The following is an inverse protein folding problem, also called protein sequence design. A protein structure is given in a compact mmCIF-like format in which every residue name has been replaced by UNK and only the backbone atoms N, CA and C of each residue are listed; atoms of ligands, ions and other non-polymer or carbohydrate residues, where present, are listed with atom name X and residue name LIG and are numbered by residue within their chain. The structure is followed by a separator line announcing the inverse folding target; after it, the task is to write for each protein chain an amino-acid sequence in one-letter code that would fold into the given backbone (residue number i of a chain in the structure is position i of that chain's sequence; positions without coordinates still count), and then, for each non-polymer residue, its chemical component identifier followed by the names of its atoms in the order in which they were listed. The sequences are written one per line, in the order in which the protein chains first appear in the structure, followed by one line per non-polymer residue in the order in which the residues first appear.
data_IF_639374365650
#
_entry.id   IF_639374365650
#
_cell.length_a   1.000
_cell.length_b   1.000
_cell.length_c   1.000
_cell.angle_alpha   90.00
_cell.angle_beta   90.00
_cell.angle_gamma   90.00
#
_symmetry.space_group_name_H-M   'P 1'
#
loop_
_entity.id
_entity.type
_entity.pdbx_description
1 polymer ?
#
# COMPACT_ATOMS: atom_id res chain seq x y z
N UNK A 1 -2.81 9.19 28.04
CA UNK A 1 -2.39 10.34 28.65
C UNK A 1 -1.23 10.70 27.25
N UNK A 2 -2.12 12.13 26.67
CA UNK A 2 -0.42 12.48 25.15
C UNK A 2 0.92 13.41 26.04
N UNK A 3 1.25 12.22 25.51
CA UNK A 3 2.79 12.62 26.22
C UNK A 3 3.39 13.90 25.77
N UNK A 4 3.04 14.31 24.67
CA UNK A 4 3.08 15.98 24.59
C UNK A 4 2.93 17.07 25.07
N UNK A 5 1.64 16.64 25.78
CA UNK A 5 0.43 17.44 26.19
C UNK A 5 0.23 18.98 26.06
N UNK A 6 0.07 18.54 24.67
CA UNK A 6 -0.68 19.40 24.18
C UNK A 6 -2.11 19.32 23.69
N UNK A 7 -2.69 20.22 24.16
CA UNK A 7 -4.31 19.91 23.55
C UNK A 7 -4.72 19.95 22.34
N UNK A 8 -4.31 18.51 21.43
CA UNK A 8 -5.21 18.17 20.46
C UNK A 8 -6.72 18.54 20.38
N UNK A 9 -7.75 19.48 20.06
CA UNK A 9 -8.67 19.53 20.19
C UNK A 9 -9.21 18.32 19.52
N UNK A 10 -10.28 17.66 20.20
CA UNK A 10 -10.92 16.67 19.24
C UNK A 10 -11.68 16.97 18.36
N UNK A 11 -11.61 18.42 17.65
CA UNK A 11 -12.63 18.93 16.31
C UNK A 11 -11.36 18.44 15.41
N UNK A 12 -10.08 18.35 15.50
CA UNK A 12 -8.97 18.36 14.49
C UNK A 12 -9.36 16.73 13.69
N UNK A 13 -9.63 16.77 12.81
CA UNK A 13 -9.42 15.21 11.96
C UNK A 13 -8.10 14.82 12.18
N UNK A 14 -7.76 13.64 12.26
CA UNK A 14 -6.38 12.91 11.88
C UNK A 14 -5.76 13.00 10.51
N UNK A 15 -4.52 13.88 10.35
CA UNK A 15 -4.35 14.29 9.25
C UNK A 15 -2.47 13.26 9.36
N UNK A 16 -2.89 12.59 8.23
CA UNK A 16 -1.68 11.50 7.96
C UNK A 16 -1.27 11.96 6.65
N UNK A 17 -0.34 12.05 6.09
CA UNK A 17 0.25 12.35 5.01
C UNK A 17 0.71 10.64 4.71
N UNK A 18 0.14 9.86 3.64
CA UNK A 18 0.47 8.76 2.65
C UNK A 18 1.75 8.95 1.49
N UNK A 19 2.57 8.40 1.90
CA UNK A 19 3.79 8.77 0.80
C UNK A 19 3.37 7.66 0.07
N UNK A 20 3.94 7.14 -1.15
CA UNK A 20 3.68 6.22 -2.04
C UNK A 20 4.70 5.73 -2.95
N UNK A 21 5.37 5.16 -3.45
CA UNK A 21 6.37 4.19 -4.25
C UNK A 21 5.56 5.16 -5.33
N UNK A 22 6.22 4.80 -6.86
CA UNK A 22 6.50 4.25 -8.27
C UNK A 22 5.30 2.71 -7.82
N UNK A 23 4.03 2.88 -9.21
CA UNK A 23 3.58 1.62 -9.21
C UNK A 23 4.40 0.63 -9.66
N UNK A 24 4.56 -0.74 -8.99
CA UNK A 24 4.77 -1.51 -10.01
C UNK A 24 4.04 -3.24 -10.39
N UNK A 25 3.66 -3.45 -11.57
CA UNK A 25 3.30 -4.59 -11.81
C UNK A 25 3.85 -5.96 -12.00
N UNK A 26 3.00 -6.57 -11.09
CA UNK A 26 3.48 -8.25 -11.08
C UNK A 26 3.18 -9.19 -11.64
N UNK A 27 3.58 -9.35 -13.29
CA UNK A 27 2.94 -9.60 -14.30
C UNK A 27 2.83 -11.43 -13.90
N UNK A 28 2.46 -12.19 -14.94
CA UNK A 28 2.08 -13.79 -14.80
C UNK A 28 1.63 -14.46 -13.51
N UNK A 29 0.77 -13.66 -12.38
CA UNK A 29 0.37 -14.11 -11.45
C UNK A 29 -1.24 -14.56 -11.95
N UNK A 30 -1.41 -15.80 -11.66
CA UNK A 30 -2.53 -16.20 -12.28
C UNK A 30 -4.03 -15.57 -11.10
N UNK A 31 -5.17 -15.62 -12.00
CA UNK A 31 -6.83 -14.84 -11.34
C UNK A 31 -6.98 -15.34 -10.29
N UNK A 32 -6.22 -16.90 -9.84
CA UNK A 32 -6.94 -17.17 -8.35
C UNK A 32 -5.53 -16.63 -7.69
N UNK A 33 -5.00 -16.36 -7.66
CA UNK A 33 -3.62 -15.81 -6.55
C UNK A 33 -4.24 -14.45 -5.83
N UNK A 34 -4.20 -14.69 -4.53
CA UNK A 34 -4.85 -13.91 -3.31
C UNK A 34 -3.46 -12.50 -3.26
N UNK A 35 -3.28 -11.71 -2.59
CA UNK A 35 -2.52 -10.95 -2.14
C UNK A 35 -1.65 -11.49 -1.03
N UNK A 36 -2.32 -12.23 -0.30
CA UNK A 36 -1.76 -13.12 0.65
C UNK A 36 -1.13 -13.98 0.34
N UNK A 37 -1.21 -14.72 -0.71
CA UNK A 37 -1.08 -16.32 -1.09
C UNK A 37 0.63 -15.60 -1.80
N UNK A 38 0.27 -14.29 -2.37
CA UNK A 38 1.72 -13.88 -3.10
C UNK A 38 2.58 -13.01 -2.03
N UNK A 39 2.19 -12.71 -1.03
CA UNK A 39 3.10 -12.40 0.72
C UNK A 39 4.32 -13.74 0.90
N UNK A 40 2.93 -14.89 0.92
CA UNK A 40 3.43 -16.14 0.91
C UNK A 40 4.63 -16.74 -0.09
N UNK A 41 4.46 -16.40 -1.12
CA UNK A 41 5.53 -16.69 -1.73
C UNK A 41 6.54 -15.57 -2.06
N UNK A 42 6.58 -14.82 -1.88
CA UNK A 42 7.36 -13.23 -1.59
C UNK A 42 8.37 -14.09 -0.42
N UNK A 43 7.58 -14.00 0.72
CA UNK A 43 8.77 -14.16 1.73
C UNK A 43 9.64 -15.44 1.83
N UNK A 44 9.15 -16.65 0.63
CA UNK A 44 10.10 -17.89 0.50
C UNK A 44 11.41 -17.37 0.12
N UNK A 45 12.18 -15.80 0.10
CA UNK A 45 13.38 -15.64 -0.65
C UNK A 45 14.12 -15.35 0.90
N UNK A 46 13.42 -15.44 1.57
CA UNK A 46 13.83 -14.46 2.84
C UNK A 46 13.99 -13.10 3.08
N UNK A 47 13.94 -12.68 4.21
CA UNK A 47 14.13 -11.61 4.78
C UNK A 47 14.64 -10.04 3.99
N UNK A 48 16.59 -10.74 4.09
CA UNK A 48 17.04 -9.19 3.49
C UNK A 48 17.10 -9.40 2.16
N UNK A 49 16.66 -10.70 1.13
CA UNK A 49 16.65 -10.49 0.12
C UNK A 49 15.24 -9.70 -0.28
N UNK A 50 14.41 -10.73 0.59
CA UNK A 50 12.77 -9.75 0.19
C UNK A 50 13.57 -7.57 0.59
N UNK A 51 13.52 -7.70 1.33
CA UNK A 51 13.90 -6.12 1.62
C UNK A 51 14.37 -5.24 0.73
N UNK A 52 16.03 -5.63 0.01
CA UNK A 52 16.81 -5.46 -0.95
C UNK A 52 16.15 -5.06 -1.76
N UNK A 53 15.23 -6.39 -2.27
CA UNK A 53 14.83 -5.86 -3.66
C UNK A 53 13.42 -5.05 -3.68
N UNK A 54 12.90 -4.98 -2.98
CA UNK A 54 11.41 -4.06 -2.49
C UNK A 54 12.22 -2.50 -2.83
N UNK A 55 12.95 -2.42 -2.12
CA UNK A 55 14.17 -0.71 -1.93
C UNK A 55 14.94 -0.62 -3.05
N UNK A 56 15.14 -1.64 -3.73
CA UNK A 56 16.07 -1.45 -4.75
C UNK A 56 15.12 -1.19 -6.22
N UNK A 57 13.29 -1.60 -5.90
CA UNK A 57 12.41 -1.70 -6.81
C UNK A 57 11.77 -0.65 -6.84
N UNK A 58 11.33 -0.01 -5.57
CA UNK A 58 10.55 1.03 -5.32
C UNK A 58 10.88 1.59 -4.25
N UNK A 59 12.12 2.41 -4.50
CA UNK A 59 12.79 3.54 -3.62
C UNK A 59 11.75 4.51 -3.40
N UNK A 60 12.07 5.08 -2.41
CA UNK A 60 11.06 5.89 -1.66
C UNK A 60 11.85 7.31 -1.76
N UNK A 61 11.50 8.87 -1.69
CA UNK A 61 11.65 9.89 -1.85
C UNK A 61 11.75 9.92 -0.28
N UNK A 62 13.39 10.75 -0.11
CA UNK A 62 13.29 11.43 1.12
C UNK A 62 12.46 12.42 1.81
N UNK A 63 11.56 12.96 2.36
CA UNK A 63 10.31 13.66 3.13
C UNK A 63 11.14 14.46 4.18
N UNK A 64 11.89 13.71 5.09
CA UNK A 64 12.00 14.53 6.70
C UNK A 64 12.47 16.02 6.35
N UNK A 65 12.47 16.58 7.11
CA UNK A 65 12.52 18.12 7.17
C UNK A 65 12.27 19.45 5.83
N UNK A 66 11.67 18.73 4.94
CA UNK A 66 10.71 19.34 3.69
C UNK A 66 9.37 19.73 4.33
N UNK A 67 9.26 21.49 4.09
CA UNK A 67 7.98 21.50 3.98
C UNK A 67 7.05 21.13 2.80
N UNK A 68 5.25 21.10 2.85
CA UNK A 68 4.69 20.81 1.54
C UNK A 68 5.32 21.23 0.31
N UNK A 69 5.34 22.90 0.80
CA UNK A 69 5.46 23.29 -0.41
C UNK A 69 6.70 23.45 -1.27
N UNK A 70 7.97 22.96 -0.52
CA UNK A 70 9.68 22.41 -1.49
C UNK A 70 9.50 21.25 -2.06
N UNK A 71 8.18 20.37 -1.48
CA UNK A 71 7.77 18.85 -1.89
C UNK A 71 7.27 19.32 -3.00
N UNK A 72 6.55 20.17 -3.37
CA UNK A 72 5.60 20.34 -4.23
C UNK A 72 6.17 21.12 -5.57
N UNK A 73 7.19 22.11 -4.99
CA UNK A 73 8.34 22.49 -6.10
C UNK A 73 9.45 21.31 -7.09
N UNK A 74 9.69 20.47 -5.82
CA UNK A 74 10.35 19.82 -6.08
C UNK A 74 10.09 18.63 -7.45
N UNK A 75 8.49 18.34 -6.97
CA UNK A 75 7.63 17.56 -7.75
C UNK A 75 7.88 18.34 -9.48
N UNK A 76 7.31 19.28 -9.29
CA UNK A 76 7.04 20.12 -11.18
C UNK A 76 8.28 20.60 -11.19
N UNK A 77 9.32 20.50 -10.76
CA UNK A 77 10.85 20.39 -11.12
C UNK A 77 10.97 19.50 -11.79
N UNK A 78 10.81 18.12 -11.25
CA UNK A 78 11.19 16.79 -11.90
C UNK A 78 10.37 16.40 -12.83
N UNK A 79 9.11 16.84 -12.91
CA UNK A 79 8.32 16.44 -14.03
C UNK A 79 8.88 17.40 -15.18
N UNK A 80 9.04 18.88 -15.22
CA UNK A 80 9.36 19.64 -16.18
C UNK A 80 10.79 19.14 -16.70
N UNK A 81 11.91 18.75 -15.73
CA UNK A 81 13.25 18.16 -16.05
C UNK A 81 13.30 16.58 -17.35
N UNK A 82 12.28 16.17 -16.34
CA UNK A 82 11.84 14.63 -17.23
C UNK A 82 10.94 14.66 -18.78
N UNK A 83 10.62 15.87 -18.61
CA UNK A 83 9.70 16.05 -19.63
C UNK A 83 10.77 16.61 -21.20
N UNK A 84 11.60 16.79 -20.42
CA UNK A 84 12.83 17.72 -21.66
C UNK A 84 13.73 16.12 -21.74
N UNK A 85 14.32 15.62 -21.20
CA UNK A 85 15.20 14.76 -21.61
C UNK A 85 15.08 13.35 -22.77
N UNK A 86 13.39 13.20 -22.61
CA UNK A 86 13.11 12.37 -23.96
C UNK A 86 13.64 12.98 -25.37
N UNK A 87 14.40 12.81 -26.03
CA UNK A 87 14.80 12.99 -27.13
C UNK A 87 14.22 13.29 -28.55
N UNK A 88 12.77 13.73 -28.35
CA UNK A 88 11.87 14.27 -29.70
C UNK A 88 10.26 14.74 -29.13
N UNK A 89 10.35 16.03 -29.21
CA UNK A 89 9.77 17.09 -28.79
C UNK A 89 9.44 17.13 -27.23
N UNK A 90 8.90 18.56 -27.26
CA UNK A 90 8.21 18.38 -25.76
C UNK A 90 6.82 18.38 -25.73
N UNK A 91 6.31 18.03 -24.98
CA UNK A 91 5.06 18.47 -24.32
C UNK A 91 4.09 17.40 -23.42
N UNK A 92 4.20 15.73 -23.94
CA UNK A 92 3.07 15.18 -23.53
C UNK A 92 3.19 14.36 -22.27
N UNK A 93 4.62 13.78 -22.12
CA UNK A 93 4.64 13.03 -20.39
C UNK A 93 4.74 13.75 -19.58
N UNK A 94 5.11 15.10 -19.50
CA UNK A 94 4.69 15.79 -18.23
C UNK A 94 3.37 16.19 -17.91
N UNK A 95 2.38 17.05 -19.39
CA UNK A 95 1.22 16.64 -19.17
C UNK A 95 0.59 15.53 -18.97
N UNK A 96 1.34 14.50 -19.66
CA UNK A 96 0.17 12.77 -18.50
C UNK A 96 0.30 12.89 -17.32
N UNK A 97 1.47 12.80 -16.72
CA UNK A 97 1.70 13.02 -15.26
C UNK A 97 1.10 13.83 -14.43
N UNK A 98 1.05 15.50 -14.94
CA UNK A 98 -0.19 16.19 -14.25
C UNK A 98 -1.30 15.63 -14.32
N UNK A 99 -1.62 15.21 -15.23
CA UNK A 99 -3.28 14.18 -15.44
C UNK A 99 -4.04 13.35 -14.68
N UNK A 100 -2.88 12.30 -14.51
CA UNK A 100 -2.71 11.25 -13.33
C UNK A 100 -2.92 12.08 -12.36
N UNK A 101 -2.19 13.12 -11.75
CA UNK A 101 -2.11 13.30 -10.53
C UNK A 101 -3.59 14.17 -9.95
N UNK A 102 -3.79 14.50 -11.17
CA UNK A 102 -5.17 15.81 -11.14
C UNK A 102 -6.18 14.36 -11.01
N UNK A 103 -6.17 13.47 -11.74
CA UNK A 103 -7.48 12.16 -11.25
C UNK A 103 -7.25 11.73 -10.09
N UNK A 104 -6.10 11.23 -9.94
CA UNK A 104 -5.59 10.93 -8.28
C UNK A 104 -6.47 11.89 -7.01
N UNK A 105 -6.14 12.84 -7.25
CA UNK A 105 -6.47 13.97 -6.85
C UNK A 105 -7.99 14.68 -6.69
N UNK A 106 -8.78 14.11 -7.57
CA UNK A 106 -10.00 13.73 -8.22
C UNK A 106 -10.72 12.58 -7.00
N UNK A 107 -10.63 11.54 -7.56
CA UNK A 107 -10.83 10.51 -7.10
C UNK A 107 -10.67 10.25 -5.76
N UNK A 108 -9.78 10.98 -4.93
CA UNK A 108 -9.57 10.81 -3.63
C UNK A 108 -10.73 11.35 -3.07
N UNK A 109 -11.38 13.01 -3.83
CA UNK A 109 -12.17 13.37 -2.96
C UNK A 109 -14.10 12.92 -3.23
N UNK A 110 -13.87 12.61 -4.70
CA UNK A 110 -15.20 11.84 -4.87
C UNK A 110 -15.47 10.87 -3.70
N UNK A 111 -16.95 11.02 -3.29
CA UNK A 111 -17.68 10.41 -2.53
C UNK A 111 -17.21 9.84 -0.77
N UNK A 112 -16.11 10.93 -0.76
CA UNK A 112 -15.68 10.98 0.83
C UNK A 112 -16.25 11.18 1.94
N UNK A 113 -17.29 12.48 1.34
CA UNK A 113 -18.29 12.56 2.27
C UNK A 113 -19.47 11.89 3.15
N UNK A 114 -19.74 11.15 1.67
CA UNK A 114 -20.92 9.77 1.75
C UNK A 114 -20.50 8.76 2.27
N UNK A 115 -19.13 8.42 2.41
CA UNK A 115 -18.21 7.46 2.87
C UNK A 115 -18.31 7.45 4.46
N UNK A 116 -17.79 9.02 4.75
CA UNK A 116 -17.88 9.05 6.06
C UNK A 116 -18.73 9.37 6.92
N UNK A 117 -19.77 9.44 6.40
CA UNK A 117 -21.44 9.83 7.18
C UNK A 117 -21.94 7.73 7.40
N UNK A 118 -21.93 7.45 6.30
CA UNK A 118 -22.51 5.61 6.24
C UNK A 118 -21.83 4.75 6.52
N UNK A 119 -20.29 5.27 6.57
CA UNK A 119 -19.73 3.53 6.63
C UNK A 119 -19.78 2.81 5.38
N UNK A 120 -20.25 3.29 4.57
CA UNK A 120 -20.50 2.40 3.43
C UNK A 120 -19.30 2.40 2.11
N UNK A 121 -18.37 2.05 1.51
CA UNK A 121 -17.62 1.71 0.36
C UNK A 121 -18.15 1.28 -0.90
N UNK A 122 -19.38 2.12 -1.22
CA UNK A 122 -19.63 2.00 -2.61
C UNK A 122 -18.43 2.04 -3.74
N UNK A 123 -17.92 1.14 -4.46
CA UNK A 123 -17.28 1.20 -5.81
C UNK A 123 -18.55 1.35 -6.97
N UNK A 124 -17.65 2.57 -8.23
CA UNK A 124 -18.23 2.96 -8.76
C UNK A 124 -18.53 1.67 -9.89
N UNK A 125 -19.85 1.21 -10.45
CA UNK A 125 -19.60 0.48 -11.83
C UNK A 125 -19.06 0.86 -12.87
N UNK A 126 -18.05 1.82 -13.18
CA UNK A 126 -17.58 2.30 -14.38
C UNK A 126 -16.41 1.32 -14.57
N UNK A 127 -16.03 0.80 -15.10
CA UNK A 127 -14.53 -0.13 -15.58
C UNK A 127 -13.23 1.50 -15.57
N UNK A 128 -12.30 0.65 -14.85
CA UNK A 128 -11.26 1.21 -14.88
C UNK A 128 -10.06 0.77 -15.93
N UNK A 129 -9.57 2.02 -16.20
CA UNK A 129 -8.42 1.64 -16.97
C UNK A 129 -6.86 1.61 -15.93
N UNK A 130 -6.12 1.20 -16.50
CA UNK A 130 -4.46 0.84 -15.50
C UNK A 130 -4.30 1.84 -14.73
N UNK A 131 -4.17 3.35 -15.39
CA UNK A 131 -3.87 4.22 -14.28
C UNK A 131 -4.82 4.69 -13.29
N UNK A 132 -6.05 4.13 -13.66
CA UNK A 132 -6.80 4.48 -12.79
C UNK A 132 -6.99 3.75 -11.75
N UNK A 133 -6.53 2.66 -12.16
CA UNK A 133 -6.39 1.53 -10.51
C UNK A 133 -5.86 1.87 -9.40
N UNK A 134 -5.32 2.59 -9.22
CA UNK A 134 -4.24 2.90 -8.08
C UNK A 134 -5.28 4.16 -7.52
N UNK A 135 -5.32 5.02 -8.29
CA UNK A 135 -6.09 6.42 -7.80
C UNK A 135 -7.59 6.25 -7.13
N UNK A 136 -8.37 5.28 -7.68
CA UNK A 136 -9.63 4.09 -7.14
C UNK A 136 -9.35 3.88 -5.90
N UNK A 137 -8.15 3.23 -5.76
CA UNK A 137 -7.92 2.44 -4.54
C UNK A 137 -7.24 3.18 -3.59
N UNK A 138 -6.56 4.35 -3.49
CA UNK A 138 -6.19 5.12 -2.39
C UNK A 138 -7.08 5.24 -1.58
N UNK A 139 -8.30 5.78 -1.46
CA UNK A 139 -9.10 5.91 -0.67
C UNK A 139 -8.93 4.55 0.70
N UNK A 140 -9.08 3.19 0.00
CA UNK A 140 -9.81 2.12 0.86
C UNK A 140 -8.03 2.09 1.12
N UNK A 141 -6.89 1.91 0.51
CA UNK A 141 -5.43 2.32 1.41
C UNK A 141 -4.88 3.40 2.26
N UNK A 142 -5.81 4.12 2.43
CA UNK A 142 -5.40 5.32 3.60
C UNK A 142 -6.55 4.47 4.49
N UNK A 143 -7.18 4.08 4.52
CA UNK A 143 -8.31 3.30 5.48
C UNK A 143 -7.39 2.35 6.72
N UNK A 144 -7.31 1.02 5.54
CA UNK A 144 -6.29 0.04 5.68
C UNK A 144 -5.46 0.33 6.24
N UNK A 145 -4.06 1.39 5.95
CA UNK A 145 -3.24 1.70 6.21
C UNK A 145 -2.84 2.07 7.76
N UNK A 146 -4.19 2.56 8.13
CA UNK A 146 -4.44 3.20 9.30
C UNK A 146 -4.71 1.94 10.37
N UNK A 147 -5.45 1.27 9.72
CA UNK A 147 -5.52 -0.47 10.36
C UNK A 147 -4.38 -0.73 10.44
N UNK A 148 -3.57 -1.19 9.35
CA UNK A 148 -2.32 -1.55 9.59
C UNK A 148 -1.31 -0.81 10.61
N UNK A 149 -1.59 0.64 10.49
CA UNK A 149 -0.27 0.89 11.95
C UNK A 149 -1.11 0.01 13.00
N UNK A 150 -1.94 0.05 13.52
CA UNK A 150 -2.36 -0.57 14.75
C UNK A 150 -1.64 -2.11 14.95
N UNK A 151 -1.47 -2.80 14.05
CA UNK A 151 -0.71 -3.71 13.95
C UNK A 151 0.80 -3.87 14.81
N UNK A 152 1.75 -2.82 13.52
CA UNK A 152 2.96 -2.05 14.07
C UNK A 152 2.73 -1.75 15.36
N UNK A 153 2.01 -1.45 15.82
CA UNK A 153 1.42 -0.33 17.50
C UNK A 153 1.49 -1.52 18.29
N UNK A 154 1.53 -2.82 17.89
CA UNK A 154 1.14 -4.36 18.74
C UNK A 154 -0.29 -3.88 19.44
N UNK A 155 -1.47 -3.38 19.22
CA UNK A 155 -2.71 -2.85 19.52
C UNK A 155 -3.54 -3.14 18.31
N UNK A 156 -3.60 -4.57 17.14
CA UNK A 156 -4.53 -4.51 16.69
C UNK A 156 -5.77 -4.91 17.32
N UNK A 157 -6.98 -4.38 15.97
CA UNK A 157 -8.31 -4.80 16.80
C UNK A 157 -8.71 -6.19 16.06
N UNK A 158 -7.89 -6.93 15.40
CA UNK A 158 -8.18 -8.22 15.68
C UNK A 158 -6.28 -8.88 15.14
N UNK A 159 -6.41 -10.36 16.06
CA UNK A 159 -5.32 -10.70 16.02
C UNK A 159 -4.95 -12.11 14.91
N UNK A 160 -3.43 -12.39 14.70
CA UNK A 160 -3.58 -13.13 13.63
C UNK A 160 -4.36 -14.30 13.79
N UNK A 161 -4.92 -15.17 12.88
CA UNK A 161 -5.59 -15.99 13.53
C UNK A 161 -4.84 -17.21 13.46
N UNK A 162 -3.34 -17.43 12.61
CA UNK A 162 -2.41 -18.70 13.25
C UNK A 162 -1.04 -17.88 12.29
N UNK A 163 -0.04 -18.98 12.50
CA UNK A 163 0.92 -18.51 11.24
C UNK A 163 1.32 -19.78 10.84
N UNK A 164 1.84 -19.12 9.28
CA UNK A 164 2.43 -19.98 8.30
C UNK A 164 3.59 -19.78 8.08
N UNK A 165 4.30 -21.05 7.33
CA UNK A 165 5.56 -20.55 6.69
C UNK A 165 5.50 -20.04 5.09
N UNK A 166 6.75 -19.83 4.56
CA UNK A 166 6.30 -19.48 3.30
C UNK A 166 6.72 -20.37 2.39
N UNK A 167 6.24 -20.31 1.34
CA UNK A 167 6.17 -21.24 0.26
C UNK A 167 7.26 -21.57 -1.22
N UNK A 168 8.17 -22.11 -1.01
CA UNK A 168 8.83 -21.88 -1.95
C UNK A 168 8.04 -23.33 -3.38
N UNK A 169 7.90 -22.98 -4.53
CA UNK A 169 7.38 -23.79 -5.37
C UNK A 169 8.80 -23.70 -6.50
N UNK A 170 8.97 -24.83 -6.51
CA UNK A 170 10.62 -25.35 -7.53
C UNK A 170 10.53 -24.47 -8.90
N UNK A 171 9.40 -24.33 -9.49
CA UNK A 171 9.53 -24.54 -10.56
C UNK A 171 8.62 -22.51 -11.61
N UNK A 172 8.56 -21.59 -10.55
CA UNK A 172 7.81 -20.43 -10.92
C UNK A 172 9.11 -19.75 -9.95
N UNK A 173 9.75 -18.57 -10.73
CA UNK A 173 10.74 -18.12 -10.45
C UNK A 173 10.58 -16.79 -9.37
N UNK A 174 10.99 -16.11 -8.45
CA UNK A 174 10.60 -15.12 -7.59
C UNK A 174 9.73 -13.61 -8.18
N UNK A 175 8.28 -13.84 -7.40
CA UNK A 175 7.49 -12.89 -7.61
C UNK A 175 7.88 -11.39 -8.05
N UNK A 176 9.09 -11.01 -7.62
CA UNK A 176 9.29 -9.87 -7.99
C UNK A 176 10.50 -9.59 -8.69
N UNK A 177 11.29 -10.82 -9.31
CA UNK A 177 12.01 -11.08 -10.67
C UNK A 177 11.19 -10.34 -12.21
N UNK A 178 9.73 -10.71 -12.26
CA UNK A 178 9.36 -10.39 -13.26
C UNK A 178 8.46 -9.15 -13.40
N UNK A 179 8.44 -8.67 -12.28
CA UNK A 179 8.00 -7.26 -12.14
C UNK A 179 8.45 -6.32 -12.85
N UNK A 180 7.43 -5.26 -13.23
CA UNK A 180 7.80 -4.38 -14.10
C UNK A 180 7.16 -2.75 -14.14
N UNK A 181 7.98 -1.94 -14.29
CA UNK A 181 6.96 -0.62 -13.64
C UNK A 181 5.84 -0.17 -14.49
N UNK A 182 4.81 0.62 -14.15
CA UNK A 182 3.53 0.66 -14.76
C UNK A 182 3.84 1.27 -16.01
N UNK A 183 4.88 1.97 -15.80
CA UNK A 183 5.04 3.00 -17.68
C UNK A 183 4.88 1.91 -18.35
N UNK A 184 6.05 1.13 -18.39
CA UNK A 184 6.59 0.15 -19.05
C UNK A 184 5.99 -1.43 -19.24
N UNK A 185 4.83 -1.54 -18.82
CA UNK A 185 3.67 -2.95 -19.00
C UNK A 185 2.85 -2.50 -20.43
N UNK A 186 2.72 -3.79 -20.94
CA UNK A 186 2.53 -3.49 -22.30
C UNK A 186 1.23 -4.16 -22.23
N UNK A 187 -0.10 -3.73 -22.50
CA UNK A 187 -1.59 -4.48 -22.89
C UNK A 187 -1.63 -5.47 -23.32
N UNK A 188 -0.05 -6.12 -24.29
CA UNK A 188 -0.35 -7.39 -24.51
C UNK A 188 -0.28 -8.71 -24.12
N UNK A 189 -0.54 -8.53 -21.79
CA UNK A 189 0.14 -9.36 -21.46
C UNK A 189 -1.23 -10.11 -21.31
N UNK A 190 -1.32 -11.36 -21.59
CA UNK A 190 -2.23 -12.43 -21.48
C UNK A 190 -2.65 -13.12 -20.81
N UNK A 191 -2.30 -12.37 -19.19
CA UNK A 191 -2.96 -12.38 -17.91
C UNK A 191 -3.86 -12.19 -17.53
N UNK A 192 -4.42 -13.58 -16.20
CA UNK A 192 -6.10 -12.87 -16.13
C UNK A 192 -6.04 -12.07 -15.01
N UNK A 193 -5.54 -11.12 -14.95
CA UNK A 193 -5.48 -10.24 -13.54
C UNK A 193 -4.20 -9.60 -13.78
N UNK A 194 -4.34 -8.24 -13.34
CA UNK A 194 -3.11 -7.43 -13.18
C UNK A 194 -3.17 -7.15 -11.23
N UNK A 195 -1.52 -6.93 -10.92
CA UNK A 195 -1.06 -6.92 -9.79
C UNK A 195 -0.02 -5.68 -9.57
N UNK A 196 -0.94 -5.02 -8.87
CA UNK A 196 -0.06 -3.23 -8.67
C UNK A 196 0.61 -3.61 -7.31
N UNK A 197 2.11 -3.44 -7.04
CA UNK A 197 2.34 -3.19 -5.91
C UNK A 197 3.16 -2.08 -5.74
N UNK A 198 2.93 -1.15 -4.54
CA UNK A 198 3.56 -0.07 -4.12
C UNK A 198 3.80 -0.31 -2.30
N UNK A 199 5.14 0.59 -2.61
CA UNK A 199 5.91 0.53 -1.47
C UNK A 199 4.70 2.04 -0.20
N UNK A 200 4.39 1.97 0.66
CA UNK A 200 3.56 3.13 1.65
C UNK A 200 4.61 3.68 2.87
N UNK A 201 4.55 4.74 2.73
CA UNK A 201 5.26 5.23 4.34
C UNK A 201 4.16 6.51 4.84
N UNK A 202 3.39 6.05 5.73
CA UNK A 202 2.70 7.12 6.61
C UNK A 202 3.52 8.25 7.25
N UNK A 203 3.63 9.40 7.20
CA UNK A 203 3.90 10.58 7.72
C UNK A 203 3.61 11.35 8.34
N UNK A 204 4.05 11.96 9.64
CA UNK A 204 3.22 13.41 10.18
C UNK A 204 3.89 14.79 9.86
N UNK A 205 2.66 16.00 8.88
CA UNK A 205 2.65 16.64 7.98
C UNK A 205 3.23 17.94 9.11
N UNK A 206 2.83 17.21 10.52
CA UNK A 206 3.00 18.53 11.45
C UNK A 206 4.18 18.45 12.47
N UNK A 207 5.27 17.48 12.00
CA UNK A 207 6.25 17.08 12.55
C UNK A 207 7.16 16.89 11.13
N UNK A 208 6.78 17.73 10.54
CA UNK A 208 7.79 17.71 8.97
C UNK A 208 8.56 16.51 8.21
N UNK A 209 6.97 16.10 8.46
CA UNK A 209 6.94 14.51 7.77
C UNK A 209 7.75 13.60 8.49
N UNK A 210 7.86 13.58 9.43
CA UNK A 210 8.60 12.48 10.61
C UNK A 210 7.65 11.18 9.89
N UNK A 211 8.01 10.07 9.45
CA UNK A 211 7.47 9.02 9.26
C UNK A 211 7.21 8.31 10.72
N UNK A 212 5.71 7.63 10.54
CA UNK A 212 4.45 6.90 11.39
C UNK A 212 4.62 5.82 11.36
N UNK A 213 5.02 4.99 12.03
CA UNK A 213 5.26 3.54 12.12
C UNK A 213 6.34 3.00 10.39
N UNK A 214 6.16 1.71 10.25
CA UNK A 214 6.97 1.03 9.18
C UNK A 214 6.76 0.94 7.78
N UNK A 215 7.26 1.27 6.42
CA UNK A 215 6.92 1.13 5.90
C UNK A 215 6.11 -0.40 5.51
N UNK A 216 5.27 0.03 4.54
CA UNK A 216 4.12 -1.08 4.17
C UNK A 216 4.26 -1.36 2.48
N UNK A 217 3.82 -2.39 2.67
CA UNK A 217 3.50 -2.88 0.85
C UNK A 217 1.97 -3.13 0.53
N UNK A 218 1.49 -2.57 -0.02
CA UNK A 218 -0.12 -2.86 -0.68
C UNK A 218 0.33 -3.43 -2.41
N UNK A 219 -0.43 -4.41 -2.42
CA UNK A 219 -1.11 -5.10 -3.44
C UNK A 219 -2.46 -5.36 -3.81
N UNK A 220 -2.82 -4.61 -4.84
CA UNK A 220 -4.08 -3.89 -5.49
C UNK A 220 -4.13 -4.83 -6.61
N UNK A 221 -5.22 -6.15 -6.48
CA UNK A 221 -5.40 -7.01 -7.99
C UNK A 221 -6.55 -6.29 -8.15
N UNK A 222 -6.77 -6.34 -9.85
CA UNK A 222 -7.69 -6.10 -10.92
C UNK A 222 -7.91 -7.01 -11.78
N UNK A 223 -9.14 -7.88 -12.15
CA UNK A 223 -9.72 -8.52 -13.07
C UNK A 223 -10.53 -7.73 -14.28
N UNK A 224 -10.06 -7.98 -15.33
CA UNK A 224 -10.13 -7.81 -16.98
C UNK A 224 -11.83 -8.04 -17.17
N UNK A 225 -12.40 -6.91 -17.52
CA UNK A 225 -13.84 -6.96 -17.83
C UNK A 225 -13.79 -7.55 -19.41
N UNK A 226 -14.38 -8.82 -19.48
CA UNK A 226 -14.58 -9.37 -21.12
C UNK A 226 -15.15 -8.77 -22.18
N UNK A 227 -14.86 -8.64 -23.15
CA UNK A 227 -15.03 -8.01 -24.44
C UNK A 227 -16.61 -7.60 -25.14
N UNK A 228 -17.32 -8.72 -24.47
CA UNK A 228 -18.80 -8.29 -25.31
C UNK A 228 -19.40 -7.66 -24.73
N UNK A 229 -18.66 -6.42 -24.40
CA UNK A 229 -19.30 -5.00 -23.62
C UNK A 229 -18.72 -3.64 -24.22
N UNK A 230 -17.62 -4.00 -25.01
CA UNK A 230 -16.97 -3.23 -25.68
C UNK A 230 -17.02 -3.28 -26.97
N UNK A 231 -18.45 -1.82 -27.32
CA UNK A 231 -18.49 -1.21 -28.00
C UNK A 231 -16.71 -0.58 -28.67
N UNK A 232 -17.42 -0.59 -29.99
CA UNK A 232 -15.94 -0.94 -30.90
C UNK A 232 -15.21 0.99 -31.18
N UNK A 233 -15.02 0.91 -30.00
CA UNK A 233 -14.02 2.09 -30.01
C UNK A 233 -13.32 2.52 -29.04
N UNK A 234 -12.80 1.82 -27.80
CA UNK A 234 -11.90 1.66 -27.19
C UNK A 234 -10.86 0.89 -26.99
N UNK A 235 -9.64 0.64 -27.66
CA UNK A 235 -8.42 0.53 -27.40
C UNK A 235 -7.82 -0.28 -26.62
N UNK A 236 -8.37 0.07 -25.14
CA UNK A 236 -7.37 0.46 -23.94
C UNK A 236 -8.52 -1.05 -23.11
N UNK A 237 -7.84 -1.99 -22.44
CA UNK A 237 -8.02 -2.61 -21.78
C UNK A 237 -8.98 -2.28 -20.68
N UNK A 238 -9.55 -2.43 -19.87
CA UNK A 238 -10.60 -2.27 -18.67
C UNK A 238 -10.83 -3.30 -17.51
N UNK A 239 -10.77 -2.74 -16.38
CA UNK A 239 -10.49 -3.55 -14.81
C UNK A 239 -11.34 -3.36 -14.29
N UNK A 240 -11.98 -4.17 -13.78
CA UNK A 240 -12.87 -3.80 -11.76
C UNK A 240 -11.55 -4.31 -11.06
N UNK A 241 -11.33 -3.72 -9.39
CA UNK A 241 -10.64 -4.27 -8.61
C UNK A 241 -11.80 -5.24 -8.07
N UNK A 242 -10.76 -6.49 -7.37
CA UNK A 242 -11.30 -7.38 -6.89
C UNK A 242 -10.68 -7.58 -5.14
N UNK A 243 -9.28 -7.00 -5.54
CA UNK A 243 -9.07 -7.28 -3.79
C UNK A 243 -7.62 -6.30 -3.57
N UNK A 244 -7.89 -5.71 -2.29
CA UNK A 244 -6.37 -5.04 -2.03
C UNK A 244 -5.87 -5.62 -0.59
N UNK A 245 -4.60 -6.07 -0.82
CA UNK A 245 -3.84 -6.31 0.72
C UNK A 245 -2.90 -5.27 1.00
N UNK A 246 -2.71 -5.21 2.29
CA UNK A 246 -1.69 -4.38 3.07
C UNK A 246 -0.45 -5.71 3.71
N UNK A 247 0.42 -5.30 3.63
CA UNK A 247 1.78 -6.16 4.22
C UNK A 247 2.63 -5.04 4.83
N UNK A 248 3.19 -5.89 6.03
CA UNK A 248 4.41 -4.94 6.69
C UNK A 248 5.07 -6.76 7.48
N UNK A 249 6.32 -6.00 7.62
CA UNK A 249 7.25 -6.54 8.51
C UNK A 249 7.01 -6.68 10.55
N UNK A 250 7.41 -7.78 10.59
CA UNK A 250 7.65 -7.68 12.06
C UNK A 250 9.46 -8.51 12.65
N UNK A 251 10.20 -7.55 12.86
CA UNK A 251 11.90 -8.42 12.30
C UNK A 251 12.26 -8.96 14.19
N UNK A 252 12.72 -9.93 14.10
CA UNK A 252 13.58 -10.19 15.56
C UNK A 252 14.12 -9.00 16.07
N UNK A 253 13.80 -8.47 17.24
CA UNK A 253 14.51 -7.15 18.18
C UNK A 253 16.35 -8.18 18.36
N UNK A 254 16.86 -7.67 17.70
CA UNK A 254 18.68 -8.06 18.41
C UNK A 254 19.20 -8.84 16.62
N UNK A 255 18.96 -8.82 15.32
CA UNK A 255 19.44 -9.02 14.49
C UNK A 255 20.07 -7.41 14.31
N UNK A 256 20.43 -7.72 12.93
CA UNK A 256 20.94 -6.31 11.90
C UNK A 256 19.90 -5.15 12.14
N UNK A 257 19.96 -4.28 12.50
CA UNK A 257 19.30 -2.93 11.89
C UNK A 257 18.66 -3.16 10.55
N UNK A 258 17.08 -3.59 10.56
CA UNK A 258 16.50 -3.61 9.26
C UNK A 258 15.64 -2.09 9.31
N UNK A 259 15.57 -1.69 8.63
CA UNK A 259 14.73 -0.14 8.02
C UNK A 259 13.47 -0.87 7.68
N UNK A 260 12.35 -1.53 8.31
CA UNK A 260 11.26 -1.80 7.76
C UNK A 260 10.34 -2.22 9.16
N UNK A 261 10.87 -2.48 10.47
CA UNK A 261 10.68 -2.79 11.82
C UNK A 261 11.58 -2.18 13.00
N UNK A 262 11.69 -0.90 13.10
CA UNK A 262 12.03 -0.74 14.47
C UNK A 262 11.46 -0.47 15.65
N UNK A 263 12.15 -0.30 16.89
CA UNK A 263 11.26 0.24 18.69
C UNK A 263 10.58 1.38 17.80
N UNK A 264 11.75 2.17 16.81
CA UNK A 264 11.67 4.13 16.70
C UNK A 264 9.96 4.02 15.88
N UNK A 265 9.68 2.99 15.06
CA UNK A 265 8.66 2.90 14.07
C UNK A 265 7.17 2.37 15.02
N UNK A 266 7.72 1.31 15.76
CA UNK A 266 6.65 1.01 16.59
C UNK A 266 5.98 1.99 17.81
N UNK A 267 7.38 2.95 18.35
CA UNK A 267 6.67 3.55 19.02
C UNK A 267 6.32 5.16 18.45
N UNK A 268 6.72 5.57 16.80
CA UNK A 268 6.09 6.85 16.70
C UNK A 268 4.62 6.63 15.83
N UNK A 269 3.96 4.93 15.62
CA UNK A 269 3.25 4.20 15.29
C UNK A 269 2.13 4.55 16.52
N UNK A 270 2.77 3.91 17.48
CA UNK A 270 2.02 4.30 18.74
C UNK A 270 1.50 5.61 19.39
N UNK A 271 2.62 6.41 19.47
CA UNK A 271 2.24 7.75 19.62
C UNK A 271 1.28 8.61 18.85
N UNK A 272 1.17 8.48 17.86
CA UNK A 272 0.38 9.10 16.69
C UNK A 272 -1.13 8.35 17.07
N UNK A 273 -0.94 7.11 17.51
CA UNK A 273 -2.52 6.84 17.31
C UNK A 273 -2.89 7.16 18.91
N UNK A 274 -2.32 6.76 20.21
CA UNK A 274 -2.82 7.86 20.86
C UNK A 274 -2.82 9.29 20.98
N UNK A 275 -2.49 10.32 20.45
CA UNK A 275 -2.25 11.63 20.15
C UNK A 275 -4.06 11.85 19.59
N UNK A 276 -4.32 10.87 18.69
CA UNK A 276 -5.56 10.85 17.62
C UNK A 276 -6.66 10.32 18.10
N UNK A 277 -6.44 9.57 19.73
CA UNK A 277 -7.76 8.79 20.21
C UNK A 277 -8.15 7.33 19.84
N UNK A 278 -7.22 6.81 19.07
CA UNK A 278 -7.41 5.92 18.07
C UNK A 278 -6.27 4.46 19.04
N UNK A 279 -5.70 4.47 19.83
CA UNK A 279 -4.75 3.91 21.02
C UNK A 279 -5.66 3.34 22.36
N UNK A 280 -7.06 3.18 21.96
CA UNK A 280 -7.57 2.87 23.22
C UNK A 280 -7.50 1.09 23.28
N UNK A 281 -6.76 0.89 23.80
CA UNK A 281 -6.46 -1.10 24.09
C UNK A 281 -8.00 -1.60 24.38
N UNK A 282 -8.42 -2.68 23.78
CA UNK A 282 -9.36 -3.56 23.67
C UNK A 282 -9.49 -4.02 25.22
N UNK A 283 -10.25 -4.66 25.57
CA UNK A 283 -9.89 -5.89 26.44
C UNK A 283 -9.05 -6.64 25.62
N UNK A 284 -7.50 -6.89 27.19
CA UNK A 284 -6.64 -7.93 26.31
C UNK A 284 -7.17 -9.19 26.26
N UNK A 285 -7.32 -9.27 25.28
CA UNK A 285 -7.20 -11.49 24.82
C UNK A 285 -5.54 -11.63 25.30
N UNK A 286 -5.68 -13.20 25.41
CA UNK A 286 -4.23 -13.98 26.07
C UNK A 286 -3.34 -13.59 25.02
N UNK A 287 -2.45 -12.47 25.14
CA UNK A 287 -1.31 -12.95 24.08
C UNK A 287 -0.73 -14.13 24.03
N UNK A 288 -0.84 -14.64 22.83
CA UNK A 288 0.16 -15.59 22.20
C UNK A 288 1.10 -14.54 21.18
N UNK A 289 1.90 -14.40 22.37
CA UNK A 289 3.07 -13.81 21.97
C UNK A 289 3.45 -14.30 20.74
N UNK A 290 4.15 -13.88 19.47
CA UNK A 290 4.94 -14.85 18.21
C UNK A 290 6.15 -15.11 19.23
N UNK A 291 6.40 -16.41 19.42
CA UNK A 291 7.69 -17.02 19.91
C UNK A 291 8.69 -16.13 19.51
N UNK A 292 9.40 -15.95 20.34
CA UNK A 292 10.08 -14.54 21.32
C UNK A 292 11.10 -14.37 19.73
N UNK A 293 11.28 -14.12 18.57
CA UNK A 293 12.55 -13.58 17.84
C UNK A 293 12.21 -14.44 16.71
N UNK A 294 11.24 -15.01 15.82
CA UNK A 294 11.05 -15.09 14.41
C UNK A 294 11.18 -13.69 13.94
N UNK A 295 11.28 -13.66 12.13
CA UNK A 295 11.01 -12.75 11.74
C UNK A 295 9.69 -13.10 10.60
N UNK A 296 8.36 -12.38 11.00
CA UNK A 296 6.98 -12.39 10.51
C UNK A 296 6.99 -11.16 9.46
N UNK A 297 6.04 -11.68 8.30
CA UNK A 297 5.62 -10.80 7.14
C UNK A 297 3.52 -11.25 7.62
N UNK A 298 3.28 -9.63 8.66
CA UNK A 298 1.85 -9.39 8.63
C UNK A 298 1.26 -9.21 7.25
N UNK A 299 -0.20 -9.46 7.56
CA UNK A 299 -0.95 -8.63 6.37
C UNK A 299 -2.15 -8.61 6.82
N UNK A 300 -2.62 -7.85 6.33
CA UNK A 300 -4.61 -7.72 6.13
C UNK A 300 -5.43 -7.44 4.39
N UNK A 301 -6.40 -8.10 4.40
CA UNK A 301 -6.91 -7.73 2.89
C UNK A 301 -8.34 -7.31 3.21
N UNK A 302 -9.06 -6.94 2.27
CA UNK A 302 -10.41 -6.56 1.81
C UNK A 302 -10.71 -6.50 0.18
N UNK A 303 -11.45 -7.51 0.18
CA UNK A 303 -12.17 -8.23 -1.04
C UNK A 303 -13.34 -7.21 -2.00
N UNK A 304 -13.58 -6.90 -2.83
CA UNK A 304 -14.80 -6.44 -3.89
C UNK A 304 -15.80 -7.46 -3.71
N UNK A 305 -17.03 -6.92 -3.11
CA UNK A 305 -18.05 -7.85 -3.63
C UNK A 305 -19.09 -7.17 -4.19
N UNK A 306 -20.04 -7.45 -4.86
CA UNK A 306 -21.33 -6.69 -5.29
C UNK A 306 -21.20 -5.42 -4.76
N UNK A 307 -19.99 -4.74 -6.01
CA UNK A 307 -19.70 -3.49 -5.77
C UNK A 307 -19.29 -2.75 -4.95
N UNK A 308 -18.88 -3.58 -3.42
CA UNK A 308 -18.97 -3.35 -2.39
C UNK A 308 -17.12 -3.61 -1.86
N UNK A 309 -16.47 -2.39 -0.92
CA UNK A 309 -15.63 -3.16 -0.15
C UNK A 309 -15.99 -3.79 1.06
N UNK A 310 -15.65 -5.14 1.42
CA UNK A 310 -15.26 -6.29 2.65
C UNK A 310 -14.90 -5.18 3.68
N UNK A 311 -15.18 -5.82 4.99
CA UNK A 311 -14.66 -5.50 6.15
C UNK A 311 -13.10 -5.74 5.97
N UNK A 312 -11.89 -5.19 6.40
CA UNK A 312 -10.72 -5.64 6.03
C UNK A 312 -10.90 -7.29 7.07
N UNK A 313 -9.83 -7.82 7.11
CA UNK A 313 -9.62 -9.36 7.59
C UNK A 313 -8.10 -8.97 7.81
N UNK A 314 -7.70 -9.76 9.41
CA UNK A 314 -6.53 -10.22 9.78
C UNK A 314 -5.85 -11.63 8.99
N UNK A 315 -5.01 -11.39 7.98
CA UNK A 315 -4.37 -12.49 7.63
C UNK A 315 -3.91 -13.69 8.77
N UNK A 316 -3.33 -14.51 8.12
CA UNK A 316 -2.31 -15.47 9.06
C UNK A 316 -0.95 -14.66 9.15
N UNK A 317 -0.01 -14.79 10.13
CA UNK A 317 1.64 -14.46 9.74
C UNK A 317 2.14 -15.45 9.07
N UNK A 318 3.09 -14.69 8.22
CA UNK A 318 4.08 -15.39 7.12
C UNK A 318 5.32 -15.38 7.61
N UNK A 319 5.97 -17.04 8.43
CA UNK A 319 7.33 -17.23 8.48
C UNK A 319 8.16 -17.11 7.30
N UNK A 320 9.16 -16.50 7.42
CA UNK A 320 10.21 -15.90 6.36
C UNK A 320 11.09 -17.66 6.73
N UNK A 321 11.50 -17.88 5.40
CA UNK A 321 12.39 -19.20 5.43
C UNK A 321 13.76 -18.56 6.05
N UNK A 322 14.33 -19.44 6.67
CA UNK A 322 15.90 -19.04 7.28
C UNK A 322 16.77 -19.74 6.40
#
# INVERSE_FOLDING_TARGET
MNPLNTAVLRKDTPKLAMQISKPFVLPSIPSSMNGFELFQRMAAVGLEEFTSKILSMMPMEELVGKTAEQIAFEGIASAIIQGRNKEGGASSSAAETVAVVKSMATAMNTSRNERISTGIWNISDKPLTVDEILAFTLQKMEAMTVEALKIQADIPEEEAPFDVSAIKKEDDGHPLDSAVPLEDWTKDDKSDSIMISVVIQLRDPLRQFEAVGGPMIALVQAVPIDEETNNFDDEEKKFKIACLAIGGLKVRSGGRKNTWDTEKQKLTAMQWLVAYGLGKMGKKAKKSSPLKGQDLLWSISSRVMADMWLKSIRNPDIKFIM
#
